data_IF_096748707379
#
_entry.id   IF_096748707379
#
_cell.length_a   1.000
_cell.length_b   1.000
_cell.length_c   1.000
_cell.angle_alpha   90.00
_cell.angle_beta   90.00
_cell.angle_gamma   90.00
#
_symmetry.space_group_name_H-M   'P 1'
#
loop_
_entity.id
_entity.type
_entity.pdbx_description
1 polymer ?
#
# COMPACT_ATOMS: atom_id res chain seq x y z
N UNK A 1 29.86 16.23 10.26
CA UNK A 1 29.27 14.77 9.74
C UNK A 1 28.72 14.17 8.65
N UNK A 2 29.23 13.32 7.94
CA UNK A 2 28.37 13.00 6.32
C UNK A 2 27.75 11.71 7.30
N UNK A 3 26.27 11.77 7.15
CA UNK A 3 25.31 10.40 7.00
C UNK A 3 25.98 9.65 6.33
N UNK A 4 26.76 8.47 6.79
CA UNK A 4 26.79 7.63 5.92
C UNK A 4 25.59 7.12 4.72
N UNK A 5 25.54 6.58 3.72
CA UNK A 5 25.02 6.58 3.04
C UNK A 5 24.41 5.07 2.51
N UNK A 6 24.81 3.80 4.00
CA UNK A 6 24.81 2.78 3.52
C UNK A 6 23.38 1.76 4.45
N UNK A 7 22.87 2.93 5.39
CA UNK A 7 21.93 2.38 6.01
C UNK A 7 20.20 2.48 4.94
N UNK A 8 19.79 1.34 5.06
CA UNK A 8 18.19 0.89 4.57
C UNK A 8 17.31 1.74 5.21
N UNK A 9 16.51 2.34 4.64
CA UNK A 9 15.33 2.63 5.46
C UNK A 9 14.56 2.12 6.26
N UNK A 10 13.88 2.43 7.40
CA UNK A 10 13.03 1.53 8.12
C UNK A 10 11.89 1.58 7.31
N UNK A 11 11.04 0.83 7.74
CA UNK A 11 9.04 0.65 7.64
C UNK A 11 9.40 1.11 9.26
N UNK A 12 8.31 2.08 8.98
CA UNK A 12 7.59 2.98 11.00
C UNK A 12 6.75 2.73 11.09
N UNK A 13 6.30 2.05 12.08
CA UNK A 13 5.13 2.55 12.84
C UNK A 13 4.18 3.58 12.25
N UNK A 14 3.16 3.40 11.88
CA UNK A 14 2.51 4.64 11.33
C UNK A 14 2.01 5.74 11.65
N UNK A 15 1.83 5.58 13.41
CA UNK A 15 1.78 6.95 14.29
C UNK A 15 3.12 7.95 13.77
N UNK A 16 4.69 7.20 14.14
CA UNK A 16 5.50 7.67 14.03
C UNK A 16 6.01 8.07 12.32
N UNK A 17 5.77 7.58 11.45
CA UNK A 17 5.40 7.50 10.13
C UNK A 17 4.72 8.60 9.50
N UNK A 18 3.54 9.19 9.98
CA UNK A 18 2.66 10.55 9.97
C UNK A 18 3.56 11.64 10.84
N UNK A 19 4.12 11.76 11.73
CA UNK A 19 5.08 12.70 12.21
C UNK A 19 6.50 13.43 11.28
N UNK A 20 6.75 12.53 10.26
CA UNK A 20 7.38 13.06 9.39
C UNK A 20 6.11 13.98 8.14
N UNK A 21 6.19 14.66 8.06
CA UNK A 21 5.29 15.70 7.34
C UNK A 21 5.21 15.86 6.31
N UNK A 22 6.83 15.69 5.78
CA UNK A 22 7.15 15.84 4.06
C UNK A 22 7.01 13.83 3.68
N UNK A 23 7.54 12.99 4.41
CA UNK A 23 7.38 11.51 4.15
C UNK A 23 5.73 11.43 3.79
N UNK A 24 4.98 11.73 4.72
CA UNK A 24 3.71 11.33 4.37
C UNK A 24 2.98 12.46 3.75
N UNK A 25 3.40 13.28 3.23
CA UNK A 25 2.82 14.47 2.23
C UNK A 25 3.14 13.62 1.12
N UNK A 26 4.74 13.14 0.95
CA UNK A 26 5.24 12.70 -0.38
C UNK A 26 4.25 10.75 -0.41
N UNK A 27 3.60 10.34 0.21
CA UNK A 27 3.02 8.76 0.24
C UNK A 27 1.90 9.03 0.39
N UNK A 28 1.22 9.85 0.84
CA UNK A 28 -0.54 10.59 0.30
C UNK A 28 -0.43 10.40 -1.39
N UNK A 29 0.14 11.12 -1.62
CA UNK A 29 -0.01 11.75 -3.03
C UNK A 29 0.45 10.07 -3.93
N UNK A 30 1.16 9.73 -3.75
CA UNK A 30 2.18 8.42 -4.28
C UNK A 30 0.66 7.07 -4.34
N UNK A 31 0.42 7.33 -3.41
CA UNK A 31 -0.98 6.55 -2.83
C UNK A 31 -1.96 7.03 -3.74
N UNK A 32 -2.68 7.86 -3.86
CA UNK A 32 -3.33 8.43 -4.71
C UNK A 32 -3.21 8.26 -6.15
N UNK A 33 -1.82 8.31 -6.38
CA UNK A 33 -1.37 8.77 -8.21
C UNK A 33 -1.55 6.95 -8.45
N UNK A 34 -1.36 5.76 -7.39
CA UNK A 34 -1.21 4.50 -7.35
C UNK A 34 -2.52 3.84 -7.39
N UNK A 35 -3.80 4.33 -6.82
CA UNK A 35 -4.63 4.00 -6.49
C UNK A 35 -5.47 4.48 -7.82
N UNK A 36 -4.98 5.62 -8.29
CA UNK A 36 -6.03 6.35 -9.52
C UNK A 36 -5.66 5.40 -11.04
N UNK A 37 -4.69 4.93 -11.60
CA UNK A 37 -4.25 3.80 -12.12
C UNK A 37 -5.66 2.72 -12.58
N UNK A 38 -5.57 2.96 -13.56
CA UNK A 38 -6.68 2.10 -14.69
C UNK A 38 -6.41 0.95 -14.51
N UNK A 39 -7.79 -0.11 -14.48
CA UNK A 39 -6.97 -1.26 -14.80
C UNK A 39 -6.19 -2.05 -16.16
N UNK A 40 -6.75 -0.90 -17.26
CA UNK A 40 -6.22 -1.24 -18.31
C UNK A 40 -4.05 -0.93 -18.24
N UNK A 41 -4.19 -0.05 -17.59
CA UNK A 41 -2.54 0.33 -17.04
C UNK A 41 -1.56 -0.95 -16.55
N UNK A 42 -1.91 -2.44 -17.01
CA UNK A 42 -1.71 -3.32 -16.50
C UNK A 42 0.18 -3.35 -16.26
N UNK A 43 0.60 -4.13 -15.65
CA UNK A 43 0.52 -4.74 -14.50
C UNK A 43 0.71 -4.74 -12.96
N UNK A 44 1.07 -3.28 -13.27
CA UNK A 44 1.62 -2.59 -11.85
C UNK A 44 0.41 -1.56 -10.95
N UNK A 45 -0.58 -1.70 -11.53
CA UNK A 45 -2.06 -0.91 -10.73
C UNK A 45 -2.26 -1.19 -9.54
N UNK A 46 -2.59 -0.58 -8.14
CA UNK A 46 -3.32 -0.60 -7.03
C UNK A 46 -4.17 -2.20 -7.15
N UNK A 47 -4.68 -1.79 -8.02
CA UNK A 47 -6.45 -3.11 -8.41
C UNK A 47 -5.63 -4.55 -8.91
N UNK A 48 -4.78 -4.35 -9.90
CA UNK A 48 -4.32 -5.08 -10.30
C UNK A 48 -3.13 -6.01 -9.33
N UNK A 49 -2.50 -5.80 -8.32
CA UNK A 49 -1.49 -6.13 -7.29
C UNK A 49 -2.89 -6.24 -6.20
N UNK A 50 -3.18 -5.93 -5.68
CA UNK A 50 -4.60 -6.48 -4.56
C UNK A 50 -5.01 -7.36 -5.15
N UNK A 51 -5.34 -7.35 -6.51
CA UNK A 51 -6.18 -8.90 -7.26
C UNK A 51 -5.23 -10.07 -6.84
N UNK A 52 -4.01 -10.06 -7.11
CA UNK A 52 -3.10 -10.83 -6.91
C UNK A 52 -3.21 -11.96 -5.32
N UNK A 53 -3.75 -11.30 -4.16
CA UNK A 53 -4.26 -11.58 -3.38
C UNK A 53 -5.36 -12.82 -3.24
N UNK A 54 -6.43 -12.30 -4.37
CA UNK A 54 -7.66 -12.62 -4.00
C UNK A 54 -8.36 -12.49 -5.67
N UNK A 55 -9.81 -12.29 -5.38
CA UNK A 55 -10.71 -12.29 -6.47
C UNK A 55 -10.38 -10.76 -6.85
N UNK A 56 -10.74 -10.62 -8.34
CA UNK A 56 -11.26 -11.40 -9.52
C UNK A 56 -10.47 -12.84 -10.06
N UNK A 57 -9.31 -13.28 -9.29
CA UNK A 57 -9.28 -14.07 -9.64
C UNK A 57 -8.29 -14.18 -11.35
N UNK A 58 -7.96 -12.86 -11.86
CA UNK A 58 -7.23 -12.86 -12.98
C UNK A 58 -6.12 -13.60 -13.04
N UNK A 59 -5.42 -13.45 -14.11
CA UNK A 59 -3.90 -14.03 -14.88
C UNK A 59 -3.34 -12.58 -13.91
N UNK A 60 -2.43 -12.88 -13.33
CA UNK A 60 -0.98 -11.15 -13.45
C UNK A 60 0.02 -11.75 -13.41
N UNK A 61 0.55 -10.73 -14.19
CA UNK A 61 2.36 -10.96 -15.00
C UNK A 61 1.78 -12.24 -15.66
N UNK A 62 1.11 -12.70 -16.74
CA UNK A 62 0.91 -13.65 -17.39
C UNK A 62 1.18 -15.04 -16.93
N UNK A 63 1.12 -15.28 -15.19
CA UNK A 63 0.57 -16.49 -14.72
C UNK A 63 -0.75 -16.71 -14.56
N UNK A 64 -1.28 -17.88 -14.08
CA UNK A 64 -2.39 -17.92 -13.37
C UNK A 64 -2.37 -18.76 -12.42
N UNK A 65 -3.57 -18.50 -11.01
CA UNK A 65 -3.61 -19.22 -10.18
C UNK A 65 -3.55 -20.29 -10.18
N UNK A 66 -4.78 -21.05 -10.59
CA UNK A 66 -4.33 -22.16 -11.35
C UNK A 66 -3.25 -23.03 -11.48
N UNK A 67 -2.27 -22.35 -12.00
CA UNK A 67 -0.64 -23.23 -12.42
C UNK A 67 -0.35 -23.45 -11.50
N UNK A 68 -0.90 -23.00 -10.20
CA UNK A 68 0.05 -23.57 -8.67
C UNK A 68 -1.06 -24.58 -7.78
N UNK A 69 -1.78 -24.99 -8.58
CA UNK A 69 -3.00 -26.39 -7.91
C UNK A 69 -3.48 -26.26 -7.02
N UNK A 70 -4.58 -27.26 -6.45
CA UNK A 70 -5.23 -26.82 -5.34
C UNK A 70 -4.36 -26.77 -4.57
N UNK A 71 -4.49 -26.16 -3.47
CA UNK A 71 -3.51 -25.58 -1.99
C UNK A 71 -4.12 -27.15 -1.25
N UNK A 72 -3.45 -27.80 -0.67
CA UNK A 72 -3.91 -29.17 0.25
C UNK A 72 -4.73 -28.48 1.19
N UNK A 73 -6.22 -28.91 0.68
CA UNK A 73 -7.37 -28.95 1.49
C UNK A 73 -8.40 -27.56 0.36
N UNK A 74 -7.90 -27.39 -0.68
CA UNK A 74 -9.27 -26.38 -1.80
C UNK A 74 -9.30 -26.96 -2.87
N UNK A 75 -10.76 -27.19 -2.43
CA UNK A 75 -11.07 -28.08 -3.85
C UNK A 75 -11.58 -27.31 -5.30
N UNK A 76 -11.40 -25.63 -5.00
CA UNK A 76 -12.32 -24.89 -5.95
C UNK A 76 -10.92 -23.92 -7.04
N UNK A 77 -11.66 -24.10 -8.20
CA UNK A 77 -10.66 -23.28 -9.13
C UNK A 77 -10.71 -21.71 -8.83
N UNK A 78 -11.55 -21.36 -8.14
CA UNK A 78 -11.59 -20.06 -7.85
C UNK A 78 -10.66 -19.60 -6.56
N UNK A 79 -9.41 -19.46 -6.56
CA UNK A 79 -8.84 -19.48 -5.84
C UNK A 79 -7.47 -17.96 -5.75
N UNK A 80 -7.33 -17.22 -5.11
CA UNK A 80 -6.00 -16.41 -5.40
C UNK A 80 -4.53 -17.15 -5.30
N UNK A 81 -3.58 -16.00 -5.57
CA UNK A 81 -1.96 -16.86 -5.86
C UNK A 81 -1.62 -16.61 -3.91
N UNK A 82 -2.54 -15.71 -2.84
CA UNK A 82 -2.59 -15.95 -1.38
C UNK A 82 -1.95 -17.61 -0.91
N UNK A 83 -1.07 -17.59 -0.25
CA UNK A 83 -0.65 -19.09 0.66
C UNK A 83 -1.48 -18.91 2.04
N UNK A 84 -2.59 -19.45 2.47
CA UNK A 84 -2.83 -19.06 3.12
C UNK A 84 -3.00 -20.93 3.99
N UNK A 85 -3.12 -20.96 5.37
CA UNK A 85 -2.91 -22.61 5.98
C UNK A 85 -1.83 -23.34 5.63
N UNK A 86 -0.49 -22.70 5.14
CA UNK A 86 0.54 -22.97 4.66
C UNK A 86 1.61 -22.42 5.19
N UNK A 87 3.16 -23.83 5.22
CA UNK A 87 4.27 -23.01 6.17
C UNK A 87 4.60 -22.14 5.22
N UNK A 88 4.77 -21.49 3.93
CA UNK A 88 4.79 -20.31 3.36
C UNK A 88 4.01 -19.24 3.45
N UNK A 89 3.28 -18.87 4.53
CA UNK A 89 2.49 -17.84 4.50
C UNK A 89 3.35 -16.47 4.30
N UNK A 90 4.35 -16.64 5.60
CA UNK A 90 4.81 -15.44 5.92
C UNK A 90 5.69 -14.96 4.40
N UNK A 91 6.43 -15.79 4.24
CA UNK A 91 7.49 -15.40 2.85
C UNK A 91 6.60 -15.37 1.51
N UNK A 92 5.18 -15.76 1.72
CA UNK A 92 4.66 -15.33 0.72
C UNK A 92 4.21 -13.69 0.46
N UNK A 93 3.36 -13.48 1.97
CA UNK A 93 3.37 -12.15 2.01
C UNK A 93 4.24 -11.12 2.18
N UNK A 94 5.42 -11.75 2.37
CA UNK A 94 6.77 -10.63 2.46
C UNK A 94 7.46 -10.44 1.33
N UNK A 95 7.59 -10.75 0.01
CA UNK A 95 7.32 -10.90 -1.46
C UNK A 95 6.12 -10.25 -2.27
N UNK A 96 4.98 -10.17 -1.22
CA UNK A 96 3.61 -9.00 -1.86
C UNK A 96 3.77 -7.60 -1.26
N UNK A 97 4.19 -8.14 0.11
CA UNK A 97 4.55 -6.24 0.31
C UNK A 97 5.10 -5.75 -0.22
N UNK A 98 6.52 -6.48 -0.76
CA UNK A 98 7.91 -6.05 -0.87
C UNK A 98 7.27 -5.66 -2.67
N UNK A 99 6.90 -5.89 -3.36
CA UNK A 99 5.98 -5.77 -4.62
C UNK A 99 5.18 -4.71 -4.70
N UNK A 100 4.11 -4.57 -3.48
CA UNK A 100 3.28 -3.10 -3.42
C UNK A 100 4.03 -2.37 -3.10
N UNK A 101 5.39 -2.02 -2.41
CA UNK A 101 6.37 -1.30 -1.65
C UNK A 101 6.71 -0.77 -3.10
N UNK A 102 7.29 -1.31 -3.80
CA UNK A 102 7.78 -1.48 -5.16
C UNK A 102 7.07 -0.30 -6.29
N UNK A 103 6.08 -0.81 -6.24
CA UNK A 103 4.77 -0.31 -7.43
C UNK A 103 4.54 1.32 -6.37
N UNK A 104 4.71 1.49 -5.65
CA UNK A 104 4.19 2.78 -4.51
C UNK A 104 5.35 3.73 -4.81
N UNK A 105 6.63 2.80 -4.31
CA UNK A 105 8.09 4.20 -4.70
C UNK A 105 8.07 4.12 -5.81
N UNK A 106 7.87 3.87 -7.43
CA UNK A 106 7.82 4.29 -8.38
C UNK A 106 6.82 5.83 -8.58
N UNK A 107 5.85 5.65 -7.68
CA UNK A 107 4.77 6.79 -7.88
C UNK A 107 5.66 8.09 -7.13
N UNK A 108 5.79 7.92 -5.66
CA UNK A 108 6.87 8.56 -5.20
C UNK A 108 7.75 8.95 -5.94
N UNK A 109 8.53 8.18 -6.57
CA UNK A 109 9.62 8.59 -7.13
C UNK A 109 9.73 10.00 -8.64
N UNK A 110 8.40 9.13 -9.24
CA UNK A 110 7.61 10.66 -10.13
C UNK A 110 7.30 11.69 -9.55
N UNK A 111 7.25 11.58 -8.50
CA UNK A 111 6.11 12.91 -7.85
C UNK A 111 7.46 14.09 -6.98
N UNK A 112 8.57 13.48 -6.43
CA UNK A 112 9.38 13.81 -5.45
C UNK A 112 9.86 14.65 -6.36
N UNK A 113 10.46 15.02 -7.29
CA UNK A 113 11.18 15.93 -7.77
C UNK A 113 10.91 17.10 -8.28
N UNK A 114 8.84 16.80 -8.05
CA UNK A 114 7.86 17.91 -8.41
C UNK A 114 8.10 18.71 -7.42
N UNK A 115 7.92 18.13 -6.02
CA UNK A 115 7.71 18.49 -4.72
C UNK A 115 9.00 19.11 -4.22
N UNK A 116 10.00 18.72 -4.48
CA UNK A 116 11.72 18.99 -4.23
C UNK A 116 11.39 18.18 -3.04
N UNK A 117 10.91 17.05 -3.12
CA UNK A 117 10.47 15.84 -1.72
C UNK A 117 11.82 14.88 -1.78
N UNK A 118 13.03 15.05 -2.69
CA UNK A 118 14.18 13.82 -2.40
C UNK A 118 14.41 13.41 -1.16
N UNK A 119 15.02 14.32 -0.22
CA UNK A 119 15.17 13.65 1.22
C UNK A 119 14.01 12.76 1.81
N UNK A 120 12.66 13.09 1.19
CA UNK A 120 11.54 12.14 1.96
C UNK A 120 11.66 10.92 0.94
N UNK A 121 11.60 11.27 0.03
CA UNK A 121 12.19 9.69 -1.03
C UNK A 121 12.73 8.61 -0.35
N UNK A 122 14.34 9.26 -0.18
CA UNK A 122 15.44 8.53 0.63
C UNK A 122 14.84 7.30 1.64
N UNK A 123 14.16 8.32 2.10
CA UNK A 123 13.78 7.33 3.60
C UNK A 123 12.09 6.42 3.50
N UNK A 124 11.51 6.44 1.95
CA UNK A 124 10.46 5.64 1.56
C UNK A 124 10.42 4.29 1.70
N UNK A 125 9.58 3.75 2.64
CA UNK A 125 9.25 2.71 2.98
C UNK A 125 7.72 2.85 3.59
N UNK A 126 6.40 1.91 3.06
CA UNK A 126 5.49 1.37 3.24
C UNK A 126 5.60 1.47 4.84
N UNK A 127 4.40 2.19 5.80
CA UNK A 127 4.49 1.83 7.51
C UNK A 127 3.91 0.62 7.45
N UNK A 128 4.02 0.12 8.99
CA UNK A 128 3.65 -0.82 9.98
C UNK A 128 2.64 -0.18 10.86
N UNK A 129 1.45 -0.92 10.65
CA UNK A 129 0.60 -1.03 12.31
C UNK A 129 0.81 -2.13 12.99
N UNK A 130 1.20 -1.75 13.98
CA UNK A 130 1.34 -2.45 15.68
C UNK A 130 -0.25 -2.64 16.11
N UNK A 131 -0.77 -3.87 16.18
CA UNK A 131 -2.16 -4.16 16.71
C UNK A 131 -1.91 -4.15 18.26
N UNK A 132 -0.46 -4.27 19.14
CA UNK A 132 -0.67 -4.20 20.31
C UNK A 132 0.77 -3.04 20.84
N UNK A 133 0.29 -1.65 19.94
CA UNK A 133 0.90 -0.67 20.71
C UNK A 133 -0.62 0.30 21.28
N UNK A 134 -0.61 0.90 22.49
CA UNK A 134 -1.93 0.82 23.11
C UNK A 134 -1.30 2.47 22.56
N UNK A 135 -2.63 3.76 22.18
CA UNK A 135 -3.12 4.40 21.64
C UNK A 135 -3.52 5.75 22.52
N UNK A 136 -4.13 5.10 23.92
CA UNK A 136 -4.15 6.46 24.61
C UNK A 136 -3.82 5.76 25.93
N UNK A 137 -3.55 6.31 26.69
CA UNK A 137 -3.35 5.81 28.28
C UNK A 137 -4.39 6.59 28.88
N UNK A 138 -5.27 5.89 30.31
CA UNK A 138 -6.46 6.84 30.92
C UNK A 138 -5.58 7.53 31.87
N UNK A 139 -6.26 8.28 32.28
CA UNK A 139 -6.03 8.85 33.46
C UNK A 139 -5.13 8.15 34.73
N UNK A 140 -6.11 7.09 34.63
CA UNK A 140 -5.90 6.59 36.11
C UNK A 140 -4.68 5.15 36.01
N UNK A 141 -3.59 5.59 35.12
CA UNK A 141 -2.68 4.89 35.25
C UNK A 141 -2.11 3.46 34.42
N UNK A 142 -3.16 2.60 34.48
CA UNK A 142 -3.07 1.35 34.03
C UNK A 142 -4.24 0.50 33.34
N UNK A 143 -5.02 1.90 32.82
CA UNK A 143 -5.79 0.82 31.44
C UNK A 143 -5.25 1.69 30.26
N UNK A 144 -4.80 0.71 28.90
CA UNK A 144 -4.40 1.13 27.90
C UNK A 144 -5.28 0.99 26.87
N UNK A 145 -5.48 1.99 26.05
CA UNK A 145 -6.93 1.39 24.94
C UNK A 145 -6.40 1.56 23.80
N UNK A 146 -5.75 0.12 23.10
CA UNK A 146 -5.70 0.10 22.01
C UNK A 146 -7.03 0.33 20.72
N UNK A 147 -6.57 0.45 19.53
CA UNK A 147 -7.42 0.62 18.57
C UNK A 147 -6.74 0.69 17.08
N UNK A 148 -6.74 0.80 16.69
CA UNK A 148 -6.94 1.82 14.80
C UNK A 148 -6.34 3.10 14.87
N UNK A 149 -5.09 3.30 14.16
CA UNK A 149 -4.52 4.63 13.79
C UNK A 149 -5.47 5.51 13.41
N UNK A 150 -5.36 6.65 14.17
CA UNK A 150 -6.66 7.26 13.54
C UNK A 150 -6.39 7.90 12.15
N UNK A 151 -5.54 7.77 11.70
CA UNK A 151 -5.51 8.26 9.99
C UNK A 151 -5.96 7.56 9.43
N UNK A 152 -6.70 6.38 9.74
CA UNK A 152 -7.35 5.13 9.40
C UNK A 152 -9.10 5.18 9.13
N UNK A 153 -9.26 6.11 10.35
CA UNK A 153 -11.10 6.79 10.39
C UNK A 153 -11.20 8.23 9.83
N UNK A 154 -9.92 9.08 9.27
CA UNK A 154 -10.39 10.34 8.62
C UNK A 154 -10.34 10.16 7.38
N UNK A 155 -12.04 10.56 7.00
CA UNK A 155 -12.04 10.63 5.31
C UNK A 155 -10.99 11.51 4.50
N UNK A 156 -10.35 12.67 5.16
CA UNK A 156 -9.84 13.59 4.66
C UNK A 156 -8.33 13.72 5.14
N UNK A 157 -7.50 14.21 4.22
CA UNK A 157 -5.89 14.70 4.89
C UNK A 157 -5.80 15.82 4.07
N UNK A 158 -4.59 16.51 4.64
CA UNK A 158 -4.30 17.96 4.62
C UNK A 158 -3.13 17.55 3.24
N UNK A 159 -2.95 17.98 1.81
CA UNK A 159 -1.60 17.48 1.10
C UNK A 159 -0.92 18.65 0.53
N UNK A 160 -0.04 18.70 0.18
CA UNK A 160 0.75 20.17 -0.45
C UNK A 160 0.78 19.67 -1.68
N UNK A 161 0.51 19.84 -3.08
CA UNK A 161 -0.06 19.60 -4.13
C UNK A 161 1.13 19.71 -5.14
N UNK A 162 1.98 19.28 -6.36
CA UNK A 162 3.07 19.91 -6.76
C UNK A 162 2.69 21.21 -7.32
N UNK A 163 1.30 21.93 -8.11
CA UNK A 163 1.29 22.90 -8.54
C UNK A 163 0.87 23.92 -7.95
N UNK A 164 1.08 23.70 -6.51
CA UNK A 164 1.40 24.77 -5.32
C UNK A 164 1.66 23.97 -4.42
N UNK A 165 2.91 23.52 -4.06
CA UNK A 165 3.67 23.23 -2.92
C UNK A 165 3.98 24.05 -1.92
N UNK A 166 3.14 25.44 -1.72
CA UNK A 166 3.13 26.32 -0.44
C UNK A 166 2.00 26.33 0.31
N UNK A 167 0.76 25.56 -0.69
CA UNK A 167 -0.38 25.59 0.57
C UNK A 167 -1.05 24.09 0.76
N UNK A 168 -1.56 24.14 1.71
CA UNK A 168 -2.27 22.92 2.20
C UNK A 168 -3.65 23.01 1.36
N UNK A 169 -3.70 21.80 0.84
CA UNK A 169 -5.27 21.54 0.78
C UNK A 169 -5.57 19.98 1.15
N UNK A 170 -7.01 20.07 1.00
CA UNK A 170 -8.02 19.56 1.41
C UNK A 170 -7.92 18.04 0.17
N UNK A 171 -7.32 16.57 0.81
CA UNK A 171 -7.73 15.59 -0.21
C UNK A 171 -8.59 14.61 0.33
N UNK A 172 -8.90 13.52 -0.57
CA UNK A 172 -9.55 12.21 -0.01
C UNK A 172 -8.35 11.68 0.85
N UNK A 173 -8.92 10.75 2.15
CA UNK A 173 -7.56 10.01 2.57
C UNK A 173 -7.46 8.44 1.71
N UNK A 174 -6.41 8.43 1.27
CA UNK A 174 -6.03 7.25 0.55
C UNK A 174 -5.58 6.17 1.41
N UNK A 175 -5.79 6.05 2.56
CA UNK A 175 -5.94 5.10 3.47
C UNK A 175 -7.54 4.79 4.24
N UNK A 176 -8.21 5.84 4.42
CA UNK A 176 -9.78 5.41 5.00
C UNK A 176 -10.11 4.51 3.67
N UNK A 177 -10.21 4.47 2.60
CA UNK A 177 -10.81 3.65 1.55
C UNK A 177 -10.23 3.39 0.22
N UNK A 178 -10.63 2.03 -0.78
CA UNK A 178 -10.49 2.01 -1.90
C UNK A 178 -11.53 1.78 -2.71
N UNK A 179 -12.29 2.86 -3.35
CA UNK A 179 -13.29 2.61 -4.40
C UNK A 179 -12.51 2.18 -5.73
N UNK A 180 -13.46 0.75 -5.82
CA UNK A 180 -12.77 -0.26 -6.73
C UNK A 180 -13.74 -0.06 -8.55
N UNK A 181 -12.70 0.18 -9.18
CA UNK A 181 -13.80 0.63 -10.55
C UNK A 181 -14.99 -0.23 -10.96
N UNK A 182 -15.79 0.34 -10.87
CA UNK A 182 -16.97 -0.51 -11.31
C UNK A 182 -16.83 -2.02 -12.23
N UNK A 183 -17.47 -3.22 -12.05
CA UNK A 183 -16.98 -4.27 -13.16
C UNK A 183 -17.06 -4.23 -14.21
N UNK A 184 -16.36 -3.69 -15.12
CA UNK A 184 -16.42 -3.50 -16.70
C UNK A 184 -16.31 -5.04 -17.22
N UNK A 185 -17.32 -5.19 -18.29
CA UNK A 185 -17.35 -6.66 -19.02
C UNK A 185 -15.95 -7.28 -18.76
N UNK A 186 -15.67 -7.92 -18.26
CA UNK A 186 -14.62 -9.53 -18.37
C UNK A 186 -14.40 -9.78 -19.94
N UNK A 187 -14.30 -9.02 -20.60
CA UNK A 187 -13.89 -9.56 -22.57
C UNK A 187 -12.67 -10.85 -22.02
N UNK A 188 -13.10 -12.12 -22.18
CA UNK A 188 -11.99 -12.99 -22.13
C UNK A 188 -10.94 -12.51 -23.12
N UNK A 189 -9.79 -12.36 -22.81
CA UNK A 189 -8.55 -12.36 -23.35
C UNK A 189 -8.37 -13.91 -24.16
N UNK A 190 -8.86 -14.19 -25.15
CA UNK A 190 -9.12 -15.02 -25.82
C UNK A 190 -7.31 -15.13 -26.05
N UNK A 191 -6.46 -15.72 -25.54
CA UNK A 191 -4.50 -15.36 -26.34
C UNK A 191 -5.48 -16.89 -27.69
N UNK A 192 -5.01 -16.27 -28.60
CA UNK A 192 -4.73 -17.34 -30.01
C UNK A 192 -3.04 -17.45 -29.80
#
# INVERSE_FOLDING_TARGET
>A
MSVDSSDRPLRLEIDDFIQDVELANLYFLALEAFMSKGVAENPFSYYEISGIHGQPWRAWDRVTSASFGPAPGRTNPRSGYCSHGSVIFPTWHRVYLAQFEQALYLHAADIAPRLRAQAALDRFRIPYFDPFLPRQKTTNGDVYIYGVPIIFTLPQVQVRRPEDPSRWVPMANPFYQFDFPADGPVRPTILN
#
